data_IF_877565225133
#
_entry.id   IF_877565225133
#
_cell.length_a   1.000
_cell.length_b   1.000
_cell.length_c   1.000
_cell.angle_alpha   90.00
_cell.angle_beta   90.00
_cell.angle_gamma   90.00
#
_symmetry.space_group_name_H-M   'P 1'
#
loop_
_entity.id
_entity.type
_entity.pdbx_description
1 polymer ?
#
# COMPACT_ATOMS: atom_id res chain seq x y z
N UNK A 1 -5.82 -0.31 32.77
CA UNK A 1 -4.92 -1.18 33.34
C UNK A 1 -3.62 -1.33 32.43
N UNK A 2 -2.30 -1.34 32.87
CA UNK A 2 -1.20 -1.44 32.02
C UNK A 2 -0.49 -2.45 31.90
N UNK A 3 -0.85 -3.29 30.73
CA UNK A 3 0.04 -4.53 30.77
C UNK A 3 1.43 -4.18 31.01
N UNK A 4 2.30 -5.21 31.90
CA UNK A 4 3.75 -5.65 31.83
C UNK A 4 4.03 -6.22 30.61
N UNK A 5 5.85 -5.72 30.44
CA UNK A 5 6.66 -6.29 29.02
C UNK A 5 6.06 -7.89 29.12
N UNK A 6 6.44 -8.70 29.92
CA UNK A 6 6.08 -9.96 30.00
C UNK A 6 4.41 -10.29 29.26
N UNK A 7 3.49 -9.69 30.06
CA UNK A 7 2.07 -9.42 29.61
C UNK A 7 2.18 -9.66 28.10
N UNK A 8 2.59 -8.41 27.60
CA UNK A 8 2.80 -8.35 26.52
C UNK A 8 3.36 -9.41 25.39
N UNK A 9 4.49 -9.77 25.73
CA UNK A 9 5.73 -10.89 25.08
C UNK A 9 4.09 -12.09 25.41
N UNK A 10 3.53 -12.39 26.47
CA UNK A 10 2.46 -13.72 26.49
C UNK A 10 1.29 -13.46 26.01
N UNK A 11 0.49 -11.60 25.58
CA UNK A 11 -0.59 -11.84 24.76
C UNK A 11 0.14 -11.91 23.16
N UNK A 12 1.44 -11.57 23.09
CA UNK A 12 1.83 -11.90 21.60
C UNK A 12 1.58 -13.34 21.20
N UNK A 13 2.42 -14.13 21.84
CA UNK A 13 2.69 -15.32 22.15
C UNK A 13 1.10 -16.51 21.27
N UNK A 14 0.37 -15.81 22.44
CA UNK A 14 -0.89 -16.32 22.77
C UNK A 14 -1.92 -15.90 21.26
N UNK A 15 -1.31 -14.53 20.60
CA UNK A 15 -2.22 -13.90 19.31
C UNK A 15 -1.53 -14.80 18.50
N UNK A 16 -0.40 -14.90 18.26
CA UNK A 16 0.43 -15.47 17.25
C UNK A 16 -0.10 -17.26 17.19
N UNK A 17 0.68 -17.97 18.13
CA UNK A 17 -0.25 -19.22 18.10
C UNK A 17 -1.90 -19.17 18.04
N UNK A 18 -2.82 -18.21 18.12
CA UNK A 18 -4.25 -18.22 17.71
C UNK A 18 -4.33 -18.11 16.10
N UNK A 19 -3.28 -17.14 15.85
CA UNK A 19 -3.38 -16.75 14.09
C UNK A 19 -2.67 -18.20 13.61
N UNK A 20 -1.80 -18.80 13.81
CA UNK A 20 -1.03 -19.90 13.20
C UNK A 20 -1.89 -21.14 13.03
N UNK A 21 -3.10 -21.21 14.85
CA UNK A 21 -4.06 -22.23 14.58
C UNK A 21 -5.15 -21.94 13.62
N UNK A 22 -5.66 -20.09 13.67
CA UNK A 22 -6.71 -19.85 12.57
C UNK A 22 -5.80 -20.15 11.08
N UNK A 23 -4.91 -20.19 10.83
CA UNK A 23 -4.16 -20.07 9.64
C UNK A 23 -4.63 -21.90 9.18
N UNK A 24 -3.83 -22.87 10.46
CA UNK A 24 -4.08 -24.27 10.16
C UNK A 24 -5.64 -24.73 9.89
N UNK A 25 -6.54 -24.08 10.02
CA UNK A 25 -8.04 -24.96 10.21
C UNK A 25 -8.36 -24.10 8.80
N UNK A 26 -8.10 -23.03 8.27
CA UNK A 26 -8.62 -22.35 7.25
C UNK A 26 -8.14 -23.29 6.26
N UNK A 27 -6.61 -23.77 5.90
CA UNK A 27 -5.70 -24.71 5.43
C UNK A 27 -6.53 -26.10 5.32
N UNK A 28 -6.30 -27.03 6.14
CA UNK A 28 -7.16 -27.97 6.46
C UNK A 28 -8.80 -28.02 5.82
N UNK A 29 -9.33 -27.10 6.32
CA UNK A 29 -10.91 -26.81 5.58
C UNK A 29 -10.89 -26.43 3.82
N UNK A 30 -9.80 -25.95 3.70
CA UNK A 30 -9.92 -25.18 1.95
C UNK A 30 -9.23 -26.77 0.81
N UNK A 31 -8.69 -27.41 2.05
CA UNK A 31 -8.12 -28.86 1.53
C UNK A 31 -9.20 -29.92 1.43
N UNK A 32 -9.94 -29.32 2.74
CA UNK A 32 -11.02 -30.82 2.72
C UNK A 32 -12.14 -30.46 1.34
N UNK A 33 -12.32 -28.94 1.54
CA UNK A 33 -13.28 -28.70 0.73
C UNK A 33 -12.95 -28.96 -1.06
N UNK A 34 -11.57 -28.74 -1.45
CA UNK A 34 -10.87 -29.06 -2.75
C UNK A 34 -11.05 -30.69 -2.45
N UNK A 35 -11.38 -31.68 -1.88
CA UNK A 35 -11.36 -32.58 -2.13
C UNK A 35 -12.62 -33.16 -2.71
N UNK A 36 -13.26 -32.69 -2.69
CA UNK A 36 -14.65 -32.81 -2.94
C UNK A 36 -14.70 -32.63 -4.61
N UNK A 37 -15.81 -33.81 -5.12
CA UNK A 37 -15.51 -33.65 -6.63
C UNK A 37 -16.68 -32.40 -7.15
N UNK A 38 -17.18 -31.81 -6.84
CA UNK A 38 -18.22 -30.73 -7.34
C UNK A 38 -16.69 -29.28 -6.96
N UNK A 39 -16.40 -29.36 -6.14
CA UNK A 39 -15.09 -27.98 -6.15
C UNK A 39 -14.13 -28.82 -6.88
N UNK A 40 -13.29 -29.88 -6.99
CA UNK A 40 -12.50 -30.13 -7.68
C UNK A 40 -12.73 -29.94 -9.09
N UNK A 41 -14.07 -30.01 -9.92
CA UNK A 41 -14.72 -29.84 -11.23
C UNK A 41 -14.42 -28.17 -11.03
N UNK A 42 -14.80 -27.41 -10.56
CA UNK A 42 -14.94 -25.91 -10.55
C UNK A 42 -13.56 -25.33 -10.68
N UNK A 43 -12.58 -25.89 -9.79
CA UNK A 43 -11.22 -25.36 -9.82
C UNK A 43 -10.38 -26.04 -11.33
N UNK A 44 -11.20 -26.96 -11.97
CA UNK A 44 -10.18 -27.60 -12.98
C UNK A 44 -11.24 -26.88 -14.44
N UNK A 45 -12.30 -26.39 -14.23
CA UNK A 45 -12.99 -25.36 -15.01
C UNK A 45 -12.46 -24.01 -15.00
N UNK A 46 -11.68 -23.61 -14.28
CA UNK A 46 -11.44 -22.11 -13.82
C UNK A 46 -9.85 -22.00 -13.19
N UNK A 47 -9.17 -22.64 -14.14
CA UNK A 47 -7.68 -22.65 -13.53
C UNK A 47 -7.15 -21.19 -13.10
N UNK A 48 -7.84 -20.35 -12.61
CA UNK A 48 -7.46 -19.23 -11.81
C UNK A 48 -6.75 -17.87 -13.14
N UNK A 49 -7.15 -18.15 -14.04
CA UNK A 49 -6.76 -17.02 -15.08
C UNK A 49 -7.18 -17.15 -16.62
N UNK A 50 -7.56 -16.11 -17.25
CA UNK A 50 -8.21 -16.08 -18.08
C UNK A 50 -7.31 -15.33 -19.66
N UNK A 51 -7.44 -15.63 -20.71
CA UNK A 51 -6.12 -15.11 -21.77
C UNK A 51 -7.19 -13.59 -21.85
N UNK A 52 -5.83 -12.73 -22.21
CA UNK A 52 -6.38 -10.99 -21.94
C UNK A 52 -6.51 -10.63 -23.57
N UNK A 53 -6.65 -9.65 -23.96
CA UNK A 53 -7.02 -9.54 -25.17
C UNK A 53 -6.08 -9.36 -26.15
N UNK A 54 -6.70 -9.19 -27.72
CA UNK A 54 -5.72 -9.66 -28.68
C UNK A 54 -4.68 -7.92 -28.26
N UNK A 55 -3.79 -7.76 -28.68
CA UNK A 55 -2.55 -6.68 -28.45
C UNK A 55 -2.47 -6.09 -27.01
N UNK A 56 -2.74 -7.30 -25.93
CA UNK A 56 -2.25 -7.10 -24.57
C UNK A 56 -0.47 -7.43 -24.38
N UNK A 57 -0.16 -6.13 -24.09
CA UNK A 57 1.53 -6.34 -23.81
C UNK A 57 2.29 -7.10 -23.39
N UNK A 58 3.04 -7.84 -23.60
CA UNK A 58 3.63 -8.93 -22.98
C UNK A 58 4.90 -8.42 -22.49
N UNK A 59 5.34 -9.14 -21.07
CA UNK A 59 6.31 -8.49 -20.01
C UNK A 59 5.71 -7.29 -19.48
N UNK A 60 6.81 -7.01 -18.72
CA UNK A 60 6.58 -5.48 -17.42
C UNK A 60 7.80 -4.82 -18.27
N UNK A 61 7.50 -3.49 -18.62
CA UNK A 61 8.34 -2.57 -18.90
C UNK A 61 9.11 -1.70 -18.09
N UNK A 62 10.14 -1.25 -17.96
CA UNK A 62 11.37 -0.79 -17.06
C UNK A 62 10.28 0.18 -16.04
N UNK A 63 9.44 1.60 -16.92
CA UNK A 63 8.94 2.42 -16.40
C UNK A 63 7.92 1.90 -15.23
N UNK A 64 7.55 0.71 -15.37
CA UNK A 64 6.46 0.21 -14.23
C UNK A 64 7.69 -0.16 -13.14
N UNK A 65 8.51 -0.48 -13.08
CA UNK A 65 9.47 -0.77 -12.37
C UNK A 65 10.01 -0.09 -11.41
N UNK A 66 10.27 1.30 -11.68
CA UNK A 66 10.85 2.10 -10.96
C UNK A 66 9.68 2.66 -10.49
N UNK A 67 8.04 3.02 -10.98
CA UNK A 67 7.41 3.51 -10.37
C UNK A 67 6.41 2.73 -9.17
N UNK A 68 6.72 1.20 -9.63
CA UNK A 68 6.60 0.62 -8.55
C UNK A 68 7.49 1.36 -7.14
N UNK A 69 8.78 0.93 -6.95
CA UNK A 69 9.36 1.42 -6.48
C UNK A 69 9.27 2.88 -5.49
N UNK A 70 9.25 3.46 -6.53
CA UNK A 70 8.82 5.13 -6.12
C UNK A 70 7.88 5.32 -5.22
N UNK A 71 6.74 4.57 -5.44
CA UNK A 71 5.50 4.15 -4.52
C UNK A 71 5.56 3.70 -3.56
N UNK A 72 6.20 2.34 -3.69
CA UNK A 72 6.80 1.57 -2.30
C UNK A 72 7.29 2.75 -1.60
N UNK A 73 8.26 3.57 -1.95
CA UNK A 73 9.24 4.80 -1.11
C UNK A 73 7.87 5.50 -0.74
N UNK A 74 7.44 6.58 -1.33
CA UNK A 74 6.42 7.16 -0.72
C UNK A 74 5.27 6.32 -0.05
N UNK A 75 4.42 5.44 -0.06
CA UNK A 75 3.64 4.56 0.40
C UNK A 75 4.00 4.37 2.05
N UNK A 76 5.44 3.91 2.06
CA UNK A 76 5.72 3.60 3.77
C UNK A 76 6.00 4.73 4.28
N UNK A 77 6.12 6.00 4.19
CA UNK A 77 6.63 7.35 4.37
C UNK A 77 4.92 8.05 4.98
N UNK A 78 4.17 8.14 3.83
CA UNK A 78 2.70 8.31 3.72
C UNK A 78 2.57 7.42 4.92
N UNK A 79 2.13 6.16 5.35
CA UNK A 79 1.67 5.41 6.59
C UNK A 79 2.30 5.64 7.64
N UNK A 80 3.45 5.91 8.03
CA UNK A 80 4.34 6.11 8.72
C UNK A 80 4.07 7.87 9.48
N UNK A 81 4.20 8.66 8.33
CA UNK A 81 2.99 10.36 8.78
C UNK A 81 2.20 10.24 9.11
N UNK A 82 1.02 9.32 8.75
CA UNK A 82 -0.27 9.58 9.09
C UNK A 82 -0.99 8.51 10.30
N UNK A 83 0.18 7.46 10.59
CA UNK A 83 0.09 6.98 11.77
C UNK A 83 1.10 8.59 12.93
N UNK A 84 2.03 8.90 12.80
CA UNK A 84 2.69 9.95 13.36
C UNK A 84 1.11 10.72 13.95
N UNK A 85 0.58 11.30 13.02
CA UNK A 85 -0.20 12.40 13.04
C UNK A 85 -1.32 12.21 13.87
N UNK A 86 -1.62 10.93 13.94
CA UNK A 86 -2.98 10.42 14.92
C UNK A 86 -2.32 9.62 16.28
N UNK A 87 -1.25 10.15 16.65
CA UNK A 87 -0.41 9.56 17.53
C UNK A 87 0.02 10.73 18.06
N UNK A 88 0.86 11.96 17.48
CA UNK A 88 1.31 12.94 17.92
C UNK A 88 0.18 13.82 19.00
N UNK A 89 0.43 13.70 20.26
CA UNK A 89 -0.10 14.75 21.56
C UNK A 89 0.65 16.74 20.96
N UNK A 90 1.98 16.65 21.20
CA UNK A 90 2.63 18.19 20.91
C UNK A 90 3.28 18.20 19.45
N UNK A 91 3.19 18.94 18.64
CA UNK A 91 3.77 19.06 17.88
C UNK A 91 5.21 19.91 18.17
N UNK A 92 6.29 19.42 17.53
CA UNK A 92 7.88 19.63 17.43
C UNK A 92 7.71 20.89 16.68
N UNK A 93 7.17 21.21 15.72
CA UNK A 93 7.08 22.52 14.51
C UNK A 93 6.06 21.98 13.99
N UNK A 94 5.26 23.83 13.69
CA UNK A 94 4.38 23.92 12.99
C UNK A 94 4.86 24.82 11.46
N UNK A 95 3.93 24.58 10.41
CA UNK A 95 4.45 25.05 9.37
C UNK A 95 3.03 26.29 9.13
N UNK A 96 3.59 27.00 8.55
CA UNK A 96 2.40 27.69 7.78
C UNK A 96 2.73 28.45 6.49
N UNK A 97 1.91 28.47 5.01
CA UNK A 97 1.94 29.36 3.98
C UNK A 97 2.72 30.90 4.24
N UNK A 98 3.59 31.47 3.68
CA UNK A 98 3.80 32.96 3.65
C UNK A 98 2.72 33.34 3.19
N UNK A 99 2.56 34.33 4.31
CA UNK A 99 1.40 35.17 4.28
C UNK A 99 0.21 35.39 5.29
N UNK A 100 0.40 33.55 5.34
CA UNK A 100 -0.96 33.50 6.17
C UNK A 100 -0.53 32.58 7.33
N UNK A 101 -0.11 33.62 8.31
CA UNK A 101 0.55 32.89 9.94
C UNK A 101 -0.43 32.09 10.31
N UNK A 102 -1.66 32.69 10.31
CA UNK A 102 -3.16 32.31 11.15
C UNK A 102 -3.19 30.71 11.15
N UNK A 103 -2.93 30.47 9.44
CA UNK A 103 -3.31 29.17 8.85
C UNK A 103 -2.11 27.37 8.90
N UNK A 104 -1.84 27.30 10.08
CA UNK A 104 -0.82 26.61 10.31
C UNK A 104 -1.32 25.03 10.54
N UNK A 105 -0.31 24.44 10.58
CA UNK A 105 -0.41 22.96 10.66
C UNK A 105 1.06 22.32 11.28
N UNK A 106 0.56 20.96 11.46
CA UNK A 106 2.45 20.49 12.41
C UNK A 106 3.06 20.21 11.21
N UNK A 107 4.06 19.99 11.65
CA UNK A 107 5.44 19.44 10.76
C UNK A 107 5.13 18.01 9.99
N UNK A 108 4.98 17.43 10.82
CA UNK A 108 4.16 16.07 10.45
C UNK A 108 2.98 15.45 9.87
N UNK A 109 1.82 16.80 10.04
CA UNK A 109 0.74 16.95 8.91
C UNK A 109 1.55 17.51 7.39
N UNK A 110 2.19 18.47 7.23
CA UNK A 110 2.70 19.25 6.13
C UNK A 110 3.51 18.34 5.62
N UNK A 111 4.47 17.09 5.94
CA UNK A 111 5.27 16.00 5.51
C UNK A 111 4.61 15.19 4.86
N UNK A 112 3.16 14.69 5.51
CA UNK A 112 2.33 13.82 4.79
C UNK A 112 1.62 14.38 3.70
N UNK A 113 1.24 15.47 3.86
CA UNK A 113 0.76 16.25 3.00
C UNK A 113 1.85 16.63 1.28
N UNK A 114 2.76 16.64 1.70
CA UNK A 114 3.85 16.66 0.54
C UNK A 114 4.46 15.75 -0.29
N UNK A 115 4.29 14.74 0.49
CA UNK A 115 4.48 13.04 0.15
C UNK A 115 2.96 12.62 -0.63
N UNK A 116 2.15 13.20 -0.24
CA UNK A 116 0.88 12.88 -1.01
C UNK A 116 0.88 13.30 -1.96
N UNK A 117 1.15 14.99 -2.69
CA UNK A 117 1.32 15.79 -3.50
C UNK A 117 2.35 14.51 -4.75
N UNK A 118 3.22 14.02 -3.95
CA UNK A 118 4.12 13.62 -5.17
C UNK A 118 3.66 11.92 -5.23
N UNK A 119 3.06 11.51 -4.74
CA UNK A 119 2.67 10.06 -4.82
C UNK A 119 0.89 9.98 -5.94
N UNK A 120 0.08 11.44 -5.71
CA UNK A 120 -0.62 11.65 -6.58
C UNK A 120 -0.19 11.99 -7.76
N UNK A 121 0.87 12.55 -7.85
CA UNK A 121 1.41 12.83 -9.15
C UNK A 121 2.47 11.74 -9.96
N UNK A 122 2.85 10.79 -8.98
CA UNK A 122 3.17 9.54 -9.44
C UNK A 122 2.46 8.39 -10.05
N UNK A 123 1.08 8.50 -9.48
CA UNK A 123 -0.23 7.88 -9.67
C UNK A 123 -0.72 8.54 -11.11
N UNK A 124 -0.95 9.59 -11.19
CA UNK A 124 -1.73 10.53 -12.40
C UNK A 124 -0.62 9.64 -13.37
N UNK A 125 0.62 10.41 -13.48
CA UNK A 125 1.48 9.41 -13.92
C UNK A 125 1.41 8.08 -14.63
N UNK A 126 1.60 7.27 -13.76
CA UNK A 126 1.28 5.41 -13.82
C UNK A 126 -0.11 5.49 -14.59
N UNK A 127 -1.18 6.27 -14.21
CA UNK A 127 -2.29 5.28 -14.80
C UNK A 127 -2.30 6.31 -16.52
N UNK A 128 -1.30 7.31 -16.77
CA UNK A 128 -1.21 7.41 -18.05
C UNK A 128 -0.48 6.79 -18.68
N UNK A 129 0.74 6.41 -18.19
CA UNK A 129 1.36 5.44 -18.96
C UNK A 129 0.63 3.73 -19.04
N UNK A 130 0.18 3.30 -17.76
CA UNK A 130 -0.72 1.93 -17.92
C UNK A 130 -1.58 1.96 -19.20
N UNK A 131 -2.54 2.96 -19.84
CA UNK A 131 -3.17 3.27 -20.84
C UNK A 131 -2.70 3.74 -22.13
N UNK A 132 -1.64 3.97 -22.01
CA UNK A 132 -0.90 4.48 -23.08
C UNK A 132 -0.17 3.10 -23.71
N UNK A 133 0.31 2.48 -22.92
CA UNK A 133 1.13 1.39 -22.84
C UNK A 133 0.25 -0.07 -23.25
N UNK A 134 -0.74 0.19 -22.88
CA UNK A 134 -1.49 -1.02 -23.42
C UNK A 134 -1.93 -2.15 -22.01
N UNK A 135 -0.72 -1.96 -20.82
CA UNK A 135 -0.54 -2.38 -19.33
C UNK A 135 -1.72 -2.22 -18.81
N UNK A 136 -2.61 -1.63 -19.18
CA UNK A 136 -4.16 -1.96 -18.16
C UNK A 136 -4.91 -2.81 -18.32
N UNK A 137 -4.44 -3.54 -19.64
CA UNK A 137 -5.34 -5.30 -20.06
C UNK A 137 -4.79 -6.17 -18.73
N UNK A 138 -3.41 -5.53 -17.88
CA UNK A 138 -2.93 -6.86 -17.27
C UNK A 138 -4.21 -6.89 -15.48
N UNK A 139 -4.24 -5.39 -15.16
CA UNK A 139 -5.16 -4.94 -13.64
C UNK A 139 -6.49 -4.18 -13.97
N UNK A 140 -6.92 -4.14 -15.04
CA UNK A 140 -8.07 -4.08 -15.29
C UNK A 140 -8.61 -5.17 -15.34
N UNK A 141 -10.12 -5.84 -15.23
CA UNK A 141 -10.70 -7.45 -15.78
C UNK A 141 -11.15 -6.89 -17.13
N UNK A 142 -10.92 -7.31 -18.15
CA UNK A 142 -11.64 -7.36 -19.15
C UNK A 142 -12.97 -8.36 -19.85
N UNK A 143 -13.25 -9.44 -18.90
CA UNK A 143 -14.02 -10.57 -19.13
C UNK A 143 -14.58 -11.12 -17.29
N UNK A 144 -16.12 -11.25 -17.68
CA UNK A 144 -16.82 -11.71 -16.62
C UNK A 144 -16.04 -13.10 -15.61
N UNK A 145 -15.23 -14.11 -16.26
CA UNK A 145 -14.34 -15.02 -15.93
C UNK A 145 -12.99 -14.52 -14.65
N UNK A 146 -12.84 -13.32 -14.53
CA UNK A 146 -12.51 -12.89 -13.35
C UNK A 146 -12.96 -13.83 -11.98
N UNK A 147 -14.50 -13.38 -12.23
CA UNK A 147 -15.05 -13.62 -10.58
C UNK A 147 -14.66 -15.19 -10.49
N UNK A 148 -14.85 -16.52 -11.07
CA UNK A 148 -15.06 -17.49 -11.03
C UNK A 148 -13.91 -18.15 -10.68
N UNK A 149 -13.26 -17.47 -11.90
CA UNK A 149 -11.18 -17.56 -11.76
C UNK A 149 -10.41 -17.36 -10.25
N UNK A 150 -11.07 -15.98 -9.97
CA UNK A 150 -10.85 -15.36 -8.50
C UNK A 150 -10.91 -16.46 -7.17
N UNK A 151 -12.48 -16.75 -7.20
CA UNK A 151 -12.97 -18.06 -6.55
C UNK A 151 -11.99 -19.02 -6.72
N UNK A 152 -11.66 -19.84 -7.64
CA UNK A 152 -11.19 -20.91 -7.78
C UNK A 152 -9.33 -20.67 -7.59
N UNK A 153 -8.90 -19.27 -7.40
CA UNK A 153 -7.66 -19.24 -7.10
C UNK A 153 -7.47 -18.84 -5.85
N UNK A 154 -8.44 -18.26 -4.92
CA UNK A 154 -8.40 -18.28 -3.72
C UNK A 154 -8.78 -19.44 -3.03
N UNK A 155 -9.39 -20.32 -3.42
CA UNK A 155 -9.30 -21.55 -3.06
C UNK A 155 -8.02 -22.37 -2.32
N UNK A 156 -7.52 -22.21 -4.17
CA UNK A 156 -5.88 -22.97 -4.04
C UNK A 156 -5.11 -22.36 -3.27
N UNK A 157 -5.00 -20.77 -3.31
CA UNK A 157 -4.23 -19.91 -2.36
C UNK A 157 -4.69 -20.40 -0.66
N UNK A 158 -5.89 -20.82 -0.29
CA UNK A 158 -6.24 -20.97 0.94
C UNK A 158 -5.84 -22.55 1.24
N UNK A 159 -5.86 -23.05 0.28
CA UNK A 159 -5.29 -24.90 0.25
C UNK A 159 -3.89 -25.22 0.60
N UNK A 160 -3.08 -24.03 0.47
CA UNK A 160 -1.49 -24.71 0.24
C UNK A 160 -1.05 -24.89 -1.46
N UNK A 161 -1.91 -24.90 -2.05
CA UNK A 161 -2.02 -25.44 -3.73
C UNK A 161 -1.76 -24.42 -4.57
N UNK A 162 -0.50 -23.78 -4.79
CA UNK A 162 -0.45 -22.38 -5.68
C UNK A 162 -0.35 -22.62 -6.92
N UNK A 163 -1.04 -21.70 -7.52
CA UNK A 163 -1.69 -22.08 -8.91
C UNK A 163 -0.21 -21.61 -9.77
N UNK A 164 -0.08 -22.35 -10.79
CA UNK A 164 1.07 -22.12 -11.64
C UNK A 164 0.55 -20.59 -12.44
N UNK A 165 1.01 -19.42 -12.23
CA UNK A 165 0.36 -18.45 -13.01
C UNK A 165 1.46 -17.79 -13.67
N UNK A 166 1.72 -17.32 -15.08
CA UNK A 166 2.52 -16.82 -15.41
C UNK A 166 2.81 -14.93 -15.23
N UNK A 167 3.01 -14.44 -14.20
CA UNK A 167 2.94 -12.91 -14.03
C UNK A 167 3.69 -11.75 -15.16
N UNK A 168 4.56 -12.59 -16.26
CA UNK A 168 4.90 -12.08 -16.93
C UNK A 168 3.80 -11.77 -17.81
N UNK A 169 2.92 -12.71 -18.34
CA UNK A 169 1.83 -12.65 -19.35
C UNK A 169 0.67 -11.68 -18.65
N UNK A 170 0.07 -12.18 -17.50
CA UNK A 170 -1.03 -12.01 -16.88
C UNK A 170 -1.16 -12.63 -15.23
N UNK A 171 -1.74 -11.72 -14.79
CA UNK A 171 -2.05 -12.07 -12.98
C UNK A 171 -2.80 -13.27 -13.32
N UNK A 172 -3.10 -13.67 -12.15
CA UNK A 172 -3.93 -14.57 -11.87
C UNK A 172 -5.47 -13.82 -11.59
N UNK A 173 -6.50 -14.44 -11.10
CA UNK A 173 -7.34 -13.08 -11.74
C UNK A 173 -7.97 -13.12 -9.71
N UNK A 174 -7.62 -13.40 -9.18
CA UNK A 174 -7.45 -12.71 -7.55
C UNK A 174 -6.81 -11.63 -7.32
N UNK A 175 -5.52 -11.95 -7.88
CA UNK A 175 -4.32 -10.62 -8.13
C UNK A 175 -4.66 -9.68 -8.68
N UNK A 176 -5.45 -9.87 -10.04
CA UNK A 176 -6.00 -8.78 -10.40
C UNK A 176 -7.29 -7.88 -10.20
N UNK A 177 -7.88 -8.49 -9.31
CA UNK A 177 -8.98 -7.40 -8.58
C UNK A 177 -8.56 -6.94 -7.60
N UNK A 178 -7.21 -7.63 -6.90
CA UNK A 178 -6.85 -6.67 -5.97
C UNK A 178 -5.74 -5.74 -6.44
N UNK A 179 -5.03 -5.95 -7.59
CA UNK A 179 -4.80 -4.35 -8.15
C UNK A 179 -5.42 -3.30 -8.66
N UNK A 180 -6.60 -4.17 -9.18
CA UNK A 180 -7.51 -3.02 -9.50
C UNK A 180 -8.06 -2.06 -8.73
N UNK A 181 -8.71 -2.85 -7.39
CA UNK A 181 -9.01 -2.31 -6.35
C UNK A 181 -7.77 -1.15 -5.82
N UNK A 182 -7.27 -1.43 -5.88
CA UNK A 182 -5.79 -0.87 -5.27
C UNK A 182 -5.88 0.44 -5.79
N UNK A 183 -5.76 0.16 -6.99
CA UNK A 183 -4.85 1.38 -8.17
C UNK A 183 -6.11 2.50 -8.43
N UNK A 184 -7.72 1.53 -8.74
CA UNK A 184 -8.92 2.01 -9.16
C UNK A 184 -9.91 2.47 -8.14
N UNK A 185 -9.84 2.30 -7.00
CA UNK A 185 -10.82 1.69 -5.54
C UNK A 185 -10.07 2.88 -4.39
N UNK A 186 -9.21 2.02 -3.94
CA UNK A 186 -8.60 2.26 -2.57
C UNK A 186 -7.57 3.70 -2.92
N UNK A 187 -6.66 4.10 -3.84
CA UNK A 187 -6.03 4.47 -3.82
C UNK A 187 -6.56 6.41 -3.88
N UNK A 188 -7.75 6.34 -5.48
CA UNK A 188 -8.97 7.33 -5.03
C UNK A 188 -9.21 7.45 -3.90
N UNK A 189 -10.00 6.31 -3.15
CA UNK A 189 -10.92 6.90 -2.10
C UNK A 189 -9.70 7.52 -0.61
N UNK A 190 -8.38 7.15 -0.58
CA UNK A 190 -7.35 7.63 0.12
C UNK A 190 -6.82 9.20 -0.27
N UNK A 191 -7.01 9.82 -1.83
CA UNK A 191 -7.00 11.23 -2.29
C UNK A 191 -7.91 11.82 -1.71
N UNK A 192 -9.47 11.05 -2.07
CA UNK A 192 -10.33 12.16 -1.68
C UNK A 192 -10.84 12.11 -0.26
N UNK A 193 -10.71 11.56 0.46
CA UNK A 193 -10.77 11.32 1.75
C UNK A 193 -9.92 11.97 2.61
N UNK A 194 -8.72 12.23 2.28
CA UNK A 194 -7.01 12.86 2.53
C UNK A 194 -7.19 14.88 2.24
N UNK A 195 -7.75 14.33 0.91
CA UNK A 195 -8.20 16.11 0.63
C UNK A 195 -9.07 16.74 1.50
N UNK A 196 -9.85 15.76 1.90
CA UNK A 196 -10.91 16.83 2.83
C UNK A 196 -10.95 16.45 4.38
N UNK A 197 -9.83 15.66 4.93
CA UNK A 197 -8.78 16.13 5.91
C UNK A 197 -7.59 17.21 6.44
N UNK A 198 -7.40 17.55 4.40
CA UNK A 198 -6.44 18.53 4.98
C UNK A 198 -6.84 20.00 5.03
N UNK A 199 -6.40 20.45 5.58
CA UNK A 199 -6.28 21.81 5.57
C UNK A 199 -6.82 22.79 4.20
N UNK A 200 -6.43 22.54 3.02
CA UNK A 200 -6.75 22.82 1.58
C UNK A 200 -8.60 22.70 1.37
N UNK A 201 -9.35 22.05 2.02
CA UNK A 201 -10.63 21.63 2.03
C UNK A 201 -11.32 22.72 1.97
N UNK A 202 -12.18 23.54 0.97
CA UNK A 202 -13.34 24.33 1.05
C UNK A 202 -14.24 23.97 1.81
N UNK A 203 -13.88 25.20 2.80
CA UNK A 203 -15.00 25.03 3.96
C UNK A 203 -16.28 25.80 4.09
N UNK A 204 -16.95 26.40 3.08
CA UNK A 204 -17.67 27.11 2.28
C UNK A 204 -18.81 26.26 1.46
N UNK A 205 -17.86 25.09 0.77
CA UNK A 205 -18.75 24.40 0.06
C UNK A 205 -19.97 23.63 0.96
N UNK A 206 -20.91 23.84 1.18
CA UNK A 206 -21.80 23.30 1.96
C UNK A 206 -22.37 21.69 1.58
N UNK A 207 -22.61 21.67 0.36
CA UNK A 207 -23.02 20.76 -1.00
C UNK A 207 -21.75 19.69 -0.20
N UNK A 208 -20.63 19.74 -0.82
CA UNK A 208 -19.76 18.57 -0.47
C UNK A 208 -19.60 18.51 0.98
N UNK A 209 -19.58 19.45 1.71
CA UNK A 209 -19.04 19.48 3.06
C UNK A 209 -20.67 17.87 3.86
N UNK A 210 -21.68 18.19 2.82
CA UNK A 210 -23.45 17.18 3.36
C UNK A 210 -22.49 15.57 2.77
N UNK A 211 -22.31 15.54 1.54
CA UNK A 211 -21.76 14.55 0.59
C UNK A 211 -20.56 13.82 1.33
N UNK A 212 -19.53 14.51 1.76
CA UNK A 212 -18.37 13.86 2.19
C UNK A 212 -18.63 14.61 4.33
N UNK A 213 -19.31 13.94 4.83
CA UNK A 213 -19.10 14.66 6.18
C UNK A 213 -17.35 14.01 7.00
N UNK A 214 -16.59 14.71 7.35
CA UNK A 214 -15.40 14.83 7.81
C UNK A 214 -15.24 13.36 8.65
N UNK A 215 -16.56 12.99 9.88
CA UNK A 215 -15.83 11.58 10.54
C UNK A 215 -16.01 10.67 9.56
N UNK A 216 -16.98 10.86 9.21
CA UNK A 216 -16.70 9.80 7.84
C UNK A 216 -15.88 9.20 7.26
N UNK A 217 -15.24 10.58 6.46
CA UNK A 217 -13.50 10.60 5.56
C UNK A 217 -12.69 10.10 6.19
N UNK A 218 -12.68 10.63 7.86
CA UNK A 218 -11.16 10.28 8.60
C UNK A 218 -11.53 8.68 8.89
N UNK A 219 -12.50 8.05 9.24
CA UNK A 219 -12.74 6.71 8.99
C UNK A 219 -12.65 5.95 8.23
N UNK A 220 -12.80 6.33 6.79
CA UNK A 220 -12.60 5.93 5.63
C UNK A 220 -11.26 5.32 5.09
N UNK A 221 -10.77 6.93 5.02
CA UNK A 221 -9.23 7.39 5.13
C UNK A 221 -8.05 6.16 5.78
N UNK A 222 -8.71 5.96 7.07
CA UNK A 222 -7.80 5.32 8.10
C UNK A 222 -7.80 3.89 7.79
N UNK A 223 -9.23 3.09 7.76
CA UNK A 223 -9.54 1.81 6.89
C UNK A 223 -8.93 1.64 6.09
N UNK A 224 -9.24 2.80 4.29
CA UNK A 224 -7.68 2.59 3.94
C UNK A 224 -6.57 2.28 4.08
N UNK A 225 -6.03 3.18 4.91
CA UNK A 225 -4.22 2.61 5.27
C UNK A 225 -4.44 1.76 5.80
N UNK A 226 -5.37 1.31 6.81
CA UNK A 226 -5.12 -0.78 6.74
C UNK A 226 -5.01 -1.77 5.72
N UNK A 227 -6.20 -1.42 5.14
CA UNK A 227 -6.15 -2.41 3.46
C UNK A 227 -4.67 -2.33 2.91
N UNK A 228 -4.03 -1.19 2.97
CA UNK A 228 -2.64 -0.82 2.31
C UNK A 228 -1.83 -1.78 3.12
N UNK A 229 -1.52 -1.68 4.21
CA UNK A 229 -0.91 -2.60 5.25
C UNK A 229 -0.98 -3.87 5.08
N UNK A 230 -2.36 -4.11 5.11
CA UNK A 230 -2.64 -5.76 4.60
C UNK A 230 -2.31 -6.34 3.20
N UNK A 231 -2.49 -5.49 2.53
CA UNK A 231 -2.22 -5.99 0.94
C UNK A 231 -0.79 -5.72 0.66
N UNK A 232 -0.09 -4.99 1.11
CA UNK A 232 1.21 -4.75 0.92
C UNK A 232 2.17 -6.24 1.76
N UNK A 233 1.45 -6.38 2.90
CA UNK A 233 1.95 -7.44 3.68
C UNK A 233 1.92 -9.05 2.71
N UNK A 234 0.31 -9.14 2.31
CA UNK A 234 0.03 -10.22 1.96
C UNK A 234 0.51 -10.17 0.31
N UNK A 235 0.97 -9.33 -0.28
CA UNK A 235 1.43 -9.29 -1.45
C UNK A 235 3.20 -9.65 -1.86
N UNK A 236 3.79 -9.06 -0.82
CA UNK A 236 4.84 -9.05 -0.18
C UNK A 236 5.06 -10.49 -0.31
N UNK A 237 4.52 -11.39 0.86
CA UNK A 237 4.69 -12.67 1.27
C UNK A 237 4.67 -13.38 0.26
N UNK A 238 3.52 -13.09 -0.58
CA UNK A 238 2.89 -13.86 -1.78
C UNK A 238 4.32 -14.06 -2.84
N UNK A 239 5.00 -12.64 -3.27
CA UNK A 239 6.17 -12.85 -4.25
C UNK A 239 6.80 -13.65 -3.98
N UNK A 240 7.65 -14.18 -2.47
CA UNK A 240 8.64 -15.03 -1.92
C UNK A 240 8.12 -16.10 -1.91
N UNK A 241 6.80 -16.41 -1.54
CA UNK A 241 6.01 -17.90 -1.54
C UNK A 241 6.15 -18.26 -2.78
N UNK A 242 5.85 -17.71 -3.85
CA UNK A 242 5.65 -18.00 -5.14
C UNK A 242 7.15 -17.97 -6.14
N UNK A 243 7.90 -18.52 -6.20
CA UNK A 243 9.20 -18.20 -6.82
C UNK A 243 9.87 -16.97 -6.46
N UNK A 244 10.66 -16.39 -5.62
CA UNK A 244 11.31 -15.13 -5.59
C UNK A 244 11.85 -14.85 -6.34
N UNK A 245 12.70 -15.43 -6.77
CA UNK A 245 13.98 -14.64 -7.85
C UNK A 245 13.37 -14.53 -9.19
N UNK A 246 12.03 -14.95 -9.86
CA UNK A 246 11.56 -15.01 -11.09
C UNK A 246 10.59 -13.62 -10.39
N UNK A 247 9.83 -13.92 -9.46
CA UNK A 247 8.89 -12.68 -9.47
C UNK A 247 9.77 -10.87 -9.07
N UNK A 248 10.76 -11.34 -8.33
CA UNK A 248 11.54 -9.89 -8.35
C UNK A 248 12.35 -9.35 -9.82
N UNK A 249 12.70 -10.53 -10.24
CA UNK A 249 13.33 -10.26 -11.90
C UNK A 249 12.48 -9.92 -12.71
N UNK A 250 11.00 -9.93 -12.31
CA UNK A 250 9.90 -9.54 -13.40
C UNK A 250 9.31 -8.23 -12.89
N UNK A 251 9.81 -7.52 -11.64
CA UNK A 251 9.83 -6.45 -11.02
C UNK A 251 10.59 -5.49 -10.91
N UNK A 252 11.44 -5.81 -10.85
CA UNK A 252 12.90 -5.00 -10.40
C UNK A 252 13.60 -5.26 -11.77
N UNK A 253 13.79 -6.08 -12.41
CA UNK A 253 15.03 -5.98 -13.37
C UNK A 253 14.34 -6.44 -14.58
N UNK A 254 12.98 -6.21 -14.76
CA UNK A 254 11.91 -6.19 -16.46
C UNK A 254 12.26 -7.59 -17.48
N UNK A 255 12.79 -8.66 -16.52
CA UNK A 255 13.39 -9.99 -16.89
C UNK A 255 12.43 -11.11 -17.00
N UNK A 256 12.21 -11.91 -18.07
CA UNK A 256 11.20 -13.14 -17.57
C UNK A 256 12.60 -14.43 -17.24
N UNK A 257 13.28 -14.18 -16.48
CA UNK A 257 14.58 -15.63 -15.96
C UNK A 257 14.77 -15.70 -14.94
N UNK A 258 15.51 -16.40 -14.07
CA UNK A 258 15.74 -16.81 -13.27
C UNK A 258 17.25 -17.39 -12.47
N UNK A 259 17.77 -15.60 -11.69
CA UNK A 259 18.66 -15.18 -11.60
C UNK A 259 18.43 -13.97 -10.30
N UNK A 260 19.48 -13.43 -9.81
CA UNK A 260 20.00 -12.40 -8.53
C UNK A 260 19.88 -11.28 -9.16
N UNK A 261 19.78 -10.72 -10.48
CA UNK A 261 19.78 -9.22 -10.78
C UNK A 261 18.71 -8.72 -10.22
N UNK A 262 17.05 -9.11 -10.23
CA UNK A 262 16.16 -8.24 -9.95
C UNK A 262 16.43 -8.45 -7.74
N UNK A 263 17.06 -9.40 -7.24
CA UNK A 263 17.02 -9.55 -5.81
C UNK A 263 18.13 -8.65 -5.50
N UNK A 264 19.09 -8.28 -6.16
CA UNK A 264 19.97 -7.26 -5.98
C UNK A 264 19.46 -5.61 -6.11
N UNK A 265 18.66 -5.61 -7.17
CA UNK A 265 18.11 -4.28 -7.62
C UNK A 265 17.01 -3.74 -6.20
N UNK A 266 16.57 -4.90 -5.93
CA UNK A 266 15.53 -4.89 -4.61
C UNK A 266 16.15 -4.78 -3.48
N UNK A 267 17.25 -5.43 -3.13
CA UNK A 267 17.55 -4.62 -1.91
C UNK A 267 18.51 -3.48 -2.23
N UNK A 268 19.27 -3.38 -3.17
CA UNK A 268 19.67 -2.02 -3.10
C UNK A 268 18.30 -0.27 -3.06
N UNK A 269 16.77 -1.05 -3.52
CA UNK A 269 15.39 -0.44 -3.09
C UNK A 269 15.44 -0.13 -1.54
N UNK A 270 15.65 -1.41 -1.09
CA UNK A 270 15.32 -1.24 0.51
C UNK A 270 16.55 -0.26 1.45
N UNK A 271 17.77 -0.37 0.88
CA UNK A 271 18.83 0.51 1.29
C UNK A 271 18.22 2.33 0.88
N UNK A 272 17.54 2.15 -0.17
CA UNK A 272 17.18 3.32 -0.74
C UNK A 272 15.86 3.84 0.29
N UNK A 273 15.04 3.23 0.63
CA UNK A 273 14.21 3.04 1.36
C UNK A 273 14.19 2.96 2.83
N UNK A 274 15.23 2.52 3.38
CA UNK A 274 15.53 3.00 4.44
C UNK A 274 16.56 3.95 4.83
N UNK A 275 17.28 4.68 3.91
CA UNK A 275 17.99 5.98 3.59
C UNK A 275 17.07 7.25 3.80
N UNK A 276 15.59 7.07 2.92
CA UNK A 276 14.01 7.91 3.33
C UNK A 276 13.58 8.25 4.69
N UNK A 277 13.79 6.52 5.34
CA UNK A 277 12.82 6.47 6.16
C UNK A 277 13.92 7.32 7.46
N UNK A 278 15.35 6.94 7.71
CA UNK A 278 16.09 7.31 8.53
C UNK A 278 15.93 9.38 8.28
N UNK A 279 15.94 9.83 6.82
CA UNK A 279 16.04 11.36 6.81
C UNK A 279 14.88 11.89 6.95
N UNK A 280 13.67 11.46 6.41
CA UNK A 280 12.07 11.79 7.76
C UNK A 280 12.38 12.28 8.75
N UNK A 281 13.27 12.97 8.96
CA UNK A 281 13.27 13.25 10.40
C UNK A 281 13.42 15.01 10.62
N UNK A 282 13.19 15.46 11.78
CA UNK A 282 12.90 16.73 11.81
C UNK A 282 13.82 17.84 11.69
N UNK A 283 14.86 17.66 12.05
CA UNK A 283 16.40 17.69 11.23
C UNK A 283 16.53 18.26 9.70
N UNK A 284 16.12 17.14 9.16
CA UNK A 284 16.20 17.40 7.83
C UNK A 284 14.85 17.72 7.51
N UNK A 285 13.50 17.51 7.88
CA UNK A 285 12.77 17.98 7.20
C UNK A 285 12.17 19.88 7.32
N UNK A 286 12.74 20.38 8.76
CA UNK A 286 12.29 21.92 8.87
C UNK A 286 12.99 22.51 7.45
N UNK A 287 14.41 22.09 7.11
CA UNK A 287 14.97 23.33 6.22
C UNK A 287 14.54 23.30 5.09
N UNK A 288 13.85 22.07 4.95
CA UNK A 288 12.98 21.72 3.51
C UNK A 288 11.53 22.35 3.47
N UNK A 289 10.94 22.17 4.42
CA UNK A 289 9.75 23.20 4.55
C UNK A 289 9.89 24.41 4.36
N UNK A 290 10.96 25.01 4.95
CA UNK A 290 11.48 26.72 5.03
C UNK A 290 11.32 26.60 3.45
N UNK A 291 11.50 26.14 2.30
CA UNK A 291 11.56 26.67 1.17
C UNK A 291 9.77 26.64 0.82
N UNK A 292 9.21 26.37 1.27
CA UNK A 292 7.55 26.35 0.51
C UNK A 292 6.74 27.41 1.84
N UNK A 293 7.39 27.69 3.03
CA UNK A 293 6.44 28.78 4.02
C UNK A 293 7.44 28.88 5.04
N UNK A 294 6.93 29.34 6.40
CA UNK A 294 7.19 29.54 7.24
C UNK A 294 7.04 28.67 8.54
N UNK A 295 8.45 28.04 9.16
CA UNK A 295 8.34 26.95 10.15
C UNK A 295 8.42 27.76 11.18
N UNK A 296 8.00 27.31 12.63
CA UNK A 296 8.28 27.47 13.80
C UNK A 296 8.45 26.55 14.66
N UNK A 297 9.74 26.14 15.33
CA UNK A 297 9.94 25.02 15.79
C UNK A 297 9.35 25.48 17.61
N UNK A 298 8.84 24.44 17.69
CA UNK A 298 8.60 24.36 19.75
C UNK A 298 9.95 24.12 20.00
N UNK A 299 10.39 25.09 21.10
CA UNK A 299 11.24 25.18 22.20
C UNK A 299 10.91 23.81 23.26
N UNK A 300 11.56 22.89 23.25
CA UNK A 300 12.01 22.25 24.49
C UNK A 300 11.62 22.87 25.75
N UNK A 301 10.65 22.85 26.45
CA UNK A 301 10.89 23.24 28.09
C UNK A 301 12.39 23.00 28.40
N UNK A 302 13.16 23.49 28.91
CA UNK A 302 14.22 23.68 29.73
C UNK A 302 13.79 23.30 31.04
N UNK A 303 14.16 22.32 31.51
CA UNK A 303 14.11 21.53 32.95
C UNK A 303 14.54 22.38 33.61
N UNK A 304 14.13 23.43 34.99
CA UNK A 304 14.70 24.40 35.57
C UNK A 304 15.76 24.01 35.72
N UNK A 305 16.90 24.65 35.68
CA UNK A 305 18.09 24.97 36.59
C UNK A 305 17.07 24.69 38.12
N UNK A 306 17.09 23.91 39.32
CA UNK A 306 16.91 23.93 40.63
C UNK A 306 17.70 24.63 41.10
N UNK A 307 17.57 26.42 41.10
CA UNK A 307 18.63 27.01 42.18
C UNK A 307 18.15 26.80 43.12
#
# INVERSE_FOLDING_TARGET
MRFTRRQWVGASVVGIIGLVVLAALVVVGARALVSLDPVRAFVTQHPGEYPLPDGAPVGIPAWLGWQHFFNTFLIVLIIRSGWQVRRQKRPIAFWSPRGEKRRKMSLTVWFHLALDVLWIANGVLYVVLLFATGQWMKIVPTSWEVFPNALAAGLQYAALDWPTHNGWVNYNSLQQLFYFTTVFIAAPAAIVTGARLSMFWPRTADRLNRLLPFDAARRVHVWTMIYFLIFIAVHVALVFATGALRNLNHMYASQDTVNWTGFAIFVASLVALAAGWVAARPAVLVPIARLFGDVRVVPVPTQGRAR
#
